data_IF_077203924629
#
_entry.id   IF_077203924629
#
_cell.length_a   1.000
_cell.length_b   1.000
_cell.length_c   1.000
_cell.angle_alpha   90.00
_cell.angle_beta   90.00
_cell.angle_gamma   90.00
#
_symmetry.space_group_name_H-M   'P 1'
#
loop_
_entity.id
_entity.type
_entity.pdbx_description
1 polymer ?
#
# COMPACT_ATOMS: atom_id res chain seq x y z
N UNK A 1 -9.36 4.12 17.66
CA UNK A 1 -9.51 3.42 16.59
C UNK A 1 -8.86 3.77 15.79
N UNK A 2 -8.63 3.08 14.67
CA UNK A 2 -7.41 3.19 13.61
C UNK A 2 -7.50 3.71 12.46
N UNK A 3 -7.00 4.17 11.23
CA UNK A 3 -7.62 4.08 9.84
C UNK A 3 -6.15 3.28 8.78
N UNK A 4 -6.95 2.80 8.42
CA UNK A 4 -5.79 1.92 7.97
C UNK A 4 -6.08 2.39 5.67
N UNK A 5 -5.12 2.80 5.35
CA UNK A 5 -5.17 3.91 4.00
C UNK A 5 -4.41 2.31 3.20
N UNK A 6 -4.98 2.10 2.07
CA UNK A 6 -4.45 0.96 1.61
C UNK A 6 -4.53 1.29 0.21
N UNK A 7 -2.82 1.24 -0.52
CA UNK A 7 -3.07 0.92 -2.23
C UNK A 7 -2.07 -0.04 -2.53
N UNK A 8 -2.02 -0.59 -3.90
CA UNK A 8 -1.34 -2.04 -4.29
C UNK A 8 -0.57 -1.29 -5.57
N UNK A 9 0.55 -1.75 -6.05
CA UNK A 9 1.39 -1.84 -7.40
C UNK A 9 1.60 -3.88 -7.45
N UNK A 10 1.99 -3.64 -8.74
CA UNK A 10 2.24 -4.86 -9.46
C UNK A 10 3.33 -4.72 -10.63
N UNK A 11 3.89 -5.85 -10.53
CA UNK A 11 4.68 -6.42 -11.77
C UNK A 11 4.35 -8.11 -12.46
N UNK A 12 4.79 -8.18 -13.43
CA UNK A 12 4.39 -9.56 -14.21
C UNK A 12 4.50 -10.68 -12.73
N UNK A 13 5.95 -10.55 -11.70
CA UNK A 13 5.49 -11.32 -10.53
C UNK A 13 5.84 -11.21 -9.48
N UNK A 14 4.65 -10.00 -9.44
CA UNK A 14 4.45 -9.99 -7.98
C UNK A 14 3.04 -9.07 -8.12
N UNK A 15 2.16 -9.43 -7.54
CA UNK A 15 1.07 -8.21 -6.94
C UNK A 15 0.91 -8.43 -5.49
N UNK A 16 1.00 -6.69 -5.27
CA UNK A 16 1.52 -6.06 -4.09
C UNK A 16 0.44 -5.47 -3.24
N UNK A 17 -0.12 -5.15 -2.18
CA UNK A 17 -0.55 -4.13 -1.51
C UNK A 17 0.40 -3.16 -0.07
N UNK A 18 0.15 -2.06 -0.28
CA UNK A 18 1.10 -1.32 1.04
C UNK A 18 -0.39 -0.72 1.24
N UNK A 19 -0.09 -0.90 2.36
CA UNK A 19 -1.23 0.23 3.68
C UNK A 19 -0.23 1.06 4.81
N UNK A 20 -1.00 2.07 5.17
CA UNK A 20 -0.31 2.91 6.33
C UNK A 20 -1.57 2.66 7.54
N UNK A 21 -1.33 2.66 8.41
CA UNK A 21 -2.23 2.28 9.76
C UNK A 21 -1.42 3.07 11.13
N UNK A 22 -2.92 4.18 10.89
CA UNK A 22 -2.37 5.29 11.92
C UNK A 22 -3.83 5.55 13.11
N UNK A 23 -3.71 6.19 13.84
CA UNK A 23 -4.35 6.76 14.70
C UNK A 23 -4.82 8.19 14.33
N UNK A 24 -5.87 8.82 14.60
CA UNK A 24 -6.44 10.44 14.58
C UNK A 24 -5.56 11.27 14.38
N UNK A 25 -4.15 10.98 15.64
CA UNK A 25 -3.13 12.39 15.46
C UNK A 25 -1.83 11.93 14.57
N UNK A 26 -1.90 10.86 13.93
CA UNK A 26 -0.88 10.36 13.38
C UNK A 26 -1.58 10.97 11.58
N UNK A 27 -2.91 10.32 11.40
CA UNK A 27 -3.43 10.95 10.27
C UNK A 27 -3.20 12.05 10.03
N UNK A 28 -3.66 13.11 11.24
CA UNK A 28 -3.82 14.17 10.70
C UNK A 28 -2.03 14.81 10.60
N UNK A 29 -1.35 14.74 11.30
CA UNK A 29 0.23 15.05 11.15
C UNK A 29 0.35 14.50 9.94
N UNK A 30 0.45 13.41 9.41
CA UNK A 30 1.11 12.70 7.64
C UNK A 30 0.33 13.61 7.05
N UNK A 31 -0.57 13.58 6.97
CA UNK A 31 -1.39 14.66 5.69
C UNK A 31 -1.16 16.12 5.76
N UNK A 32 -0.89 16.45 7.18
CA UNK A 32 0.08 17.80 6.94
C UNK A 32 1.14 18.21 6.75
N UNK A 33 2.30 17.39 6.96
CA UNK A 33 3.78 16.51 5.92
C UNK A 33 3.44 16.76 5.01
N UNK A 34 2.48 15.90 4.23
CA UNK A 34 2.37 15.45 2.75
C UNK A 34 2.16 16.83 2.26
N UNK A 35 0.99 18.14 2.77
CA UNK A 35 0.67 19.46 2.36
C UNK A 35 2.07 20.03 2.07
N UNK A 36 3.24 20.07 2.95
CA UNK A 36 4.49 20.86 3.24
C UNK A 36 5.12 20.18 2.58
N UNK A 37 4.95 19.07 2.25
CA UNK A 37 6.08 18.38 1.18
C UNK A 37 5.86 19.01 -0.22
N UNK A 38 4.53 18.99 -0.84
CA UNK A 38 4.32 19.26 -1.94
C UNK A 38 4.20 20.96 -1.80
N UNK A 39 3.90 21.32 -1.05
CA UNK A 39 4.10 23.04 -0.89
C UNK A 39 5.70 23.68 -1.15
N UNK A 40 6.39 22.66 -0.75
CA UNK A 40 7.92 23.15 -0.83
C UNK A 40 8.52 22.69 -2.53
N UNK A 41 7.86 21.95 -3.22
CA UNK A 41 7.88 21.87 -4.46
C UNK A 41 7.85 22.99 -5.23
N UNK A 42 6.57 24.24 -4.66
CA UNK A 42 6.29 25.29 -5.77
C UNK A 42 7.37 25.64 -6.63
N UNK A 43 8.89 25.77 -5.77
CA UNK A 43 9.67 26.33 -6.64
C UNK A 43 10.25 25.52 -7.94
N UNK A 44 9.69 23.96 -8.12
CA UNK A 44 10.10 23.70 -9.58
C UNK A 44 8.81 22.98 -10.33
N UNK A 45 7.86 24.04 -9.66
CA UNK A 45 6.68 24.50 -10.74
C UNK A 45 5.20 23.26 -10.16
N UNK A 46 5.90 22.85 -9.25
CA UNK A 46 4.05 21.66 -8.88
C UNK A 46 3.30 22.82 -8.16
N UNK A 47 2.41 22.34 -8.46
CA UNK A 47 1.20 23.17 -7.67
C UNK A 47 0.62 22.69 -6.27
N UNK A 48 0.55 22.89 -5.28
CA UNK A 48 0.24 22.57 -3.96
C UNK A 48 -1.07 21.31 -4.15
N UNK A 49 -1.72 21.30 -5.08
CA UNK A 49 -2.96 20.73 -5.22
C UNK A 49 -2.73 19.25 -5.43
N UNK A 50 -1.27 19.57 -6.48
CA UNK A 50 -0.63 18.30 -7.05
C UNK A 50 -0.38 16.70 -6.17
N UNK A 51 -1.19 15.82 -6.98
CA UNK A 51 -1.11 14.42 -6.38
C UNK A 51 0.19 13.76 -6.02
N UNK A 52 0.94 13.23 -4.95
CA UNK A 52 1.44 12.39 -4.36
C UNK A 52 1.56 11.09 -5.40
N UNK A 53 1.24 10.78 -6.72
CA UNK A 53 1.80 9.44 -6.86
C UNK A 53 2.65 8.88 -7.72
N UNK A 54 3.10 7.80 -6.60
CA UNK A 54 4.50 7.41 -6.99
C UNK A 54 4.97 7.28 -8.36
N UNK A 55 4.36 6.29 -9.31
CA UNK A 55 4.66 6.17 -10.57
C UNK A 55 5.01 7.69 -11.81
N UNK A 56 3.78 8.74 -11.88
CA UNK A 56 4.25 9.88 -12.14
C UNK A 56 5.53 10.73 -11.59
N UNK A 57 5.77 10.70 -10.13
CA UNK A 57 6.83 11.46 -9.44
C UNK A 57 8.47 10.57 -9.79
N UNK A 58 7.97 9.36 -9.50
CA UNK A 58 9.51 8.51 -10.32
C UNK A 58 9.97 8.65 -11.80
N UNK A 59 9.01 8.40 -12.60
CA UNK A 59 9.23 8.62 -14.35
C UNK A 59 9.24 10.16 -14.67
N UNK A 60 8.94 11.05 -13.82
CA UNK A 60 8.83 12.82 -14.30
C UNK A 60 7.79 12.70 -15.08
N UNK A 61 5.99 12.26 -15.33
CA UNK A 61 5.69 12.48 -16.28
C UNK A 61 4.65 13.62 -15.29
N UNK A 62 3.47 13.92 -16.40
CA UNK A 62 2.50 15.50 -16.13
C UNK A 62 3.19 16.51 -15.36
N UNK A 63 2.82 16.69 -14.08
CA UNK A 63 3.12 18.07 -13.20
C UNK A 63 4.94 17.53 -13.13
N UNK A 64 5.23 16.41 -12.88
CA UNK A 64 6.75 16.19 -12.25
C UNK A 64 7.87 16.04 -13.44
N UNK A 65 7.47 16.20 -14.55
CA UNK A 65 8.07 16.33 -15.99
C UNK A 65 9.58 17.47 -16.03
N UNK A 66 9.44 18.57 -15.55
CA UNK A 66 10.41 19.84 -15.06
C UNK A 66 11.18 19.21 -13.75
N UNK A 67 10.45 18.62 -12.76
CA UNK A 67 10.88 18.29 -11.46
C UNK A 67 12.56 17.47 -11.74
N UNK A 68 13.46 18.27 -11.38
CA UNK A 68 14.91 17.44 -11.28
C UNK A 68 15.04 16.19 -10.71
N UNK A 69 15.65 14.99 -11.50
CA UNK A 69 15.97 13.56 -10.60
C UNK A 69 15.99 13.73 -9.29
N UNK A 70 16.90 14.49 -8.71
CA UNK A 70 17.30 14.61 -6.88
C UNK A 70 16.09 14.91 -6.04
N UNK A 71 15.51 16.16 -6.68
CA UNK A 71 14.00 16.63 -6.11
C UNK A 71 12.91 15.91 -6.05
N UNK A 72 12.80 15.07 -7.13
CA UNK A 72 11.68 13.87 -6.78
C UNK A 72 12.43 12.80 -6.16
N UNK A 73 13.48 12.15 -6.10
CA UNK A 73 13.92 11.26 -4.91
C UNK A 73 13.74 11.87 -3.69
N UNK A 74 14.52 13.06 -3.43
CA UNK A 74 14.19 14.05 -2.30
C UNK A 74 12.37 13.33 -1.64
N UNK A 75 11.35 13.75 -2.40
CA UNK A 75 10.00 13.63 -1.97
C UNK A 75 10.10 12.01 -1.62
N UNK A 76 10.41 10.89 -2.36
CA UNK A 76 9.95 9.75 -1.67
C UNK A 76 10.92 9.30 -0.33
N UNK A 77 12.23 10.07 -0.27
CA UNK A 77 12.73 10.28 1.33
C UNK A 77 11.91 10.99 2.04
N UNK A 78 11.34 12.07 1.99
CA UNK A 78 11.08 13.06 2.70
C UNK A 78 9.42 12.55 3.30
N UNK A 79 8.43 11.52 2.31
CA UNK A 79 7.53 10.73 2.25
C UNK A 79 7.60 9.42 3.77
N UNK A 80 8.65 8.55 3.08
CA UNK A 80 8.98 7.74 4.44
C UNK A 80 9.73 8.28 5.59
N UNK A 81 10.52 9.06 5.36
CA UNK A 81 10.78 9.55 7.03
C UNK A 81 9.58 10.07 7.31
N UNK A 82 8.81 10.54 6.69
CA UNK A 82 7.22 10.85 7.74
C UNK A 82 6.73 9.96 8.00
N UNK A 83 6.25 9.14 7.42
CA UNK A 83 5.91 7.70 7.57
C UNK A 83 6.47 6.95 8.95
N UNK A 84 7.73 6.83 8.91
CA UNK A 84 8.62 6.28 10.09
C UNK A 84 8.55 7.37 11.29
N UNK A 85 8.71 9.08 11.29
CA UNK A 85 8.54 8.96 12.23
C UNK A 85 7.38 9.89 13.08
N UNK A 86 6.08 9.62 12.22
CA UNK A 86 5.00 9.44 12.57
C UNK A 86 4.43 8.02 13.87
N UNK A 87 5.46 7.25 13.51
CA UNK A 87 4.94 6.21 14.25
C UNK A 87 3.84 5.25 13.53
N UNK A 88 3.40 5.66 12.37
CA UNK A 88 2.50 4.67 12.12
C UNK A 88 2.65 3.31 11.59
N UNK A 89 1.58 2.45 11.38
CA UNK A 89 2.43 0.89 11.41
C UNK A 89 2.30 1.02 9.78
N UNK A 90 3.39 0.39 9.06
CA UNK A 90 3.27 0.37 7.69
C UNK A 90 2.57 -1.31 7.57
N UNK A 91 1.66 -2.16 6.52
CA UNK A 91 1.49 -3.39 6.14
C UNK A 91 2.05 -3.49 4.85
N UNK A 92 2.64 -4.72 4.65
CA UNK A 92 3.04 -4.96 3.14
C UNK A 92 2.64 -6.70 3.24
N UNK A 93 2.01 -7.08 1.70
CA UNK A 93 1.26 -8.32 1.58
C UNK A 93 0.80 -8.65 0.06
N UNK A 94 1.76 -9.44 -0.11
CA UNK A 94 1.77 -10.01 -1.98
C UNK A 94 2.03 -11.31 -1.81
N UNK A 95 1.40 -11.52 -3.44
CA UNK A 95 1.14 -13.02 -3.53
C UNK A 95 2.15 -12.91 -5.37
N UNK A 96 2.94 -14.29 -5.26
CA UNK A 96 3.52 -14.30 -6.52
C UNK A 96 2.65 -15.33 -7.47
N UNK A 97 2.08 -14.54 -8.41
CA UNK A 97 1.35 -15.27 -9.59
C UNK A 97 1.44 -16.86 -10.37
N UNK A 98 2.84 -16.81 -10.50
CA UNK A 98 3.56 -18.30 -10.83
C UNK A 98 3.07 -19.50 -9.74
N UNK A 99 3.21 -19.11 -8.44
CA UNK A 99 3.70 -19.97 -6.87
C UNK A 99 2.30 -19.87 -6.56
N UNK A 100 1.64 -19.06 -6.88
CA UNK A 100 0.09 -19.61 -6.48
C UNK A 100 -0.42 -20.12 -7.70
N UNK A 101 -0.67 -19.98 -8.33
CA UNK A 101 -0.90 -21.40 -9.52
C UNK A 101 -0.60 -22.65 -9.36
N UNK A 102 0.94 -22.88 -9.15
CA UNK A 102 1.42 -23.77 -8.53
C UNK A 102 1.00 -24.60 -7.71
N UNK A 103 0.77 -23.48 -6.35
CA UNK A 103 0.16 -23.88 -4.88
C UNK A 103 -1.61 -24.34 -5.24
N UNK A 104 -1.86 -23.90 -5.61
CA UNK A 104 -3.40 -23.78 -6.08
C UNK A 104 -3.52 -25.17 -7.39
N UNK A 105 -2.99 -25.55 -8.07
CA UNK A 105 -3.27 -27.01 -8.74
C UNK A 105 -1.87 -28.13 -7.57
N UNK A 106 -1.33 -27.95 -6.77
CA UNK A 106 -0.58 -29.07 -6.51
C UNK A 106 -1.83 -29.58 -5.13
N UNK A 107 -2.11 -28.70 -5.20
CA UNK A 107 -3.92 -28.42 -3.72
C UNK A 107 -5.33 -28.91 -3.96
N UNK A 108 -5.19 -29.50 -5.87
CA UNK A 108 -6.66 -29.40 -6.40
C UNK A 108 -7.63 -28.65 -6.04
N UNK A 109 -7.15 -27.16 -6.11
CA UNK A 109 -8.03 -25.90 -5.96
C UNK A 109 -9.37 -25.70 -6.92
N UNK A 110 -10.63 -26.42 -6.57
CA UNK A 110 -12.04 -26.49 -7.45
C UNK A 110 -11.93 -24.87 -7.91
N UNK A 111 -12.39 -23.80 -7.23
CA UNK A 111 -12.06 -22.32 -7.60
C UNK A 111 -10.60 -22.16 -7.41
N UNK A 112 -10.37 -20.95 -8.46
CA UNK A 112 -9.06 -20.43 -8.47
C UNK A 112 -9.19 -18.73 -8.23
N UNK A 113 -8.12 -19.17 -7.23
CA UNK A 113 -8.11 -17.17 -6.39
C UNK A 113 -7.06 -16.53 -7.16
N UNK A 114 -7.34 -15.12 -7.30
CA UNK A 114 -6.64 -14.58 -7.86
C UNK A 114 -5.02 -13.85 -6.60
N UNK A 115 -4.37 -13.41 -7.67
CA UNK A 115 -2.98 -12.96 -6.54
C UNK A 115 -3.31 -11.57 -5.84
N UNK A 116 -4.11 -11.01 -6.40
CA UNK A 116 -4.84 -9.94 -5.81
C UNK A 116 -5.90 -10.14 -4.32
N UNK A 117 -6.66 -11.21 -4.85
CA UNK A 117 -8.00 -11.90 -3.54
C UNK A 117 -6.84 -12.57 -2.61
N UNK A 118 -5.67 -12.90 -2.96
CA UNK A 118 -5.15 -13.90 -1.76
C UNK A 118 -4.27 -12.39 -1.04
N UNK A 119 -3.40 -11.66 -1.88
CA UNK A 119 -3.01 -10.71 -1.16
C UNK A 119 -3.39 -9.80 -0.42
N UNK A 120 -4.64 -9.29 -0.60
CA UNK A 120 -5.56 -8.22 0.16
C UNK A 120 -6.17 -8.86 0.74
N UNK A 121 -6.73 -10.21 0.83
CA UNK A 121 -7.04 -11.11 2.17
C UNK A 121 -6.05 -11.01 3.38
N UNK A 122 -4.63 -11.24 3.24
CA UNK A 122 -3.46 -11.46 4.02
C UNK A 122 -3.39 -10.02 4.90
N UNK A 123 -3.71 -9.14 3.85
CA UNK A 123 -3.61 -7.48 4.39
C UNK A 123 -4.37 -7.38 5.48
N UNK A 124 -5.72 -7.72 4.99
CA UNK A 124 -6.99 -7.40 5.88
C UNK A 124 -6.96 -7.99 7.46
N UNK A 125 -6.30 -9.10 7.15
CA UNK A 125 -5.97 -10.24 8.51
C UNK A 125 -4.94 -9.65 9.09
N UNK A 126 -3.40 -8.99 8.92
CA UNK A 126 -3.06 -8.75 9.39
C UNK A 126 -3.29 -6.89 10.10
N UNK A 127 -3.79 -6.17 9.22
CA UNK A 127 -4.70 -5.18 10.13
C UNK A 127 -5.53 -5.63 11.12
N UNK A 128 -6.29 -7.04 11.06
CA UNK A 128 -7.28 -6.93 12.14
C UNK A 128 -6.49 -7.71 13.56
N UNK A 129 -5.09 -8.27 13.01
CA UNK A 129 -4.31 -8.58 14.33
C UNK A 129 -3.42 -7.22 14.99
N UNK A 130 -3.15 -6.39 14.28
CA UNK A 130 -2.55 -5.19 14.23
C UNK A 130 -3.50 -4.52 15.39
N UNK A 131 -4.94 -4.04 15.05
CA UNK A 131 -5.38 -3.53 15.56
C UNK A 131 -5.73 -4.33 16.69
N UNK A 132 -6.06 -5.67 16.79
CA UNK A 132 -5.93 -6.39 17.86
C UNK A 132 -4.86 -6.34 19.35
N UNK A 133 -3.88 -6.65 18.39
CA UNK A 133 -2.65 -6.33 19.26
C UNK A 133 -2.68 -5.03 20.12
N UNK A 134 -3.14 -3.58 19.80
CA UNK A 134 -3.63 -2.67 20.11
C UNK A 134 -4.76 -2.42 20.69
N UNK A 135 -5.89 -3.47 21.34
CA UNK A 135 -6.60 -3.34 21.38
C UNK A 135 -7.86 -2.38 21.10
N UNK A 136 -7.49 -1.98 19.63
CA UNK A 136 -8.71 -1.23 18.93
C UNK A 136 -8.85 -1.65 17.78
N UNK A 137 -10.02 -0.72 17.17
CA UNK A 137 -11.16 -1.29 16.03
C UNK A 137 -10.34 -0.62 14.75
N UNK A 138 -10.35 -0.92 13.56
CA UNK A 138 -9.50 -0.49 12.53
C UNK A 138 -10.67 -0.10 11.26
N UNK A 139 -10.75 0.82 10.87
CA UNK A 139 -11.47 1.19 9.47
C UNK A 139 -10.57 1.23 8.19
N UNK A 140 -10.80 0.51 7.41
CA UNK A 140 -10.09 0.28 5.83
C UNK A 140 -10.95 0.77 5.09
N UNK A 141 -9.69 1.54 4.51
CA UNK A 141 -9.84 3.07 3.19
C UNK A 141 -8.72 2.83 1.90
N UNK A 142 -9.14 1.74 0.80
CA UNK A 142 -8.78 1.39 -0.43
C UNK A 142 -8.68 2.94 -0.97
N UNK A 143 -7.71 2.78 -2.37
CA UNK A 143 -7.83 3.62 -3.63
C UNK A 143 -8.90 3.07 -4.85
N UNK A 144 -9.96 4.35 -5.32
CA UNK A 144 -11.12 3.81 -5.82
C UNK A 144 -10.20 4.00 -7.48
N UNK A 145 -9.91 2.46 -8.34
CA UNK A 145 -9.23 2.50 -9.31
C UNK A 145 -10.73 2.21 -10.04
N UNK A 146 -10.64 2.54 -11.61
CA UNK A 146 -11.28 2.68 -12.92
C UNK A 146 -11.87 1.24 -13.12
N UNK A 147 -11.79 0.24 -12.57
CA UNK A 147 -12.71 -0.97 -12.60
C UNK A 147 -13.40 -1.66 -11.42
N UNK A 148 -14.09 0.01 -11.40
CA UNK A 148 -14.55 -0.19 -10.15
C UNK A 148 -15.69 -1.25 -9.67
N UNK A 149 -16.39 -1.86 -11.10
CA UNK A 149 -17.45 -3.09 -10.61
C UNK A 149 -16.99 -4.14 -10.17
N UNK A 150 -15.84 -4.63 -11.21
CA UNK A 150 -15.51 -6.21 -10.52
C UNK A 150 -14.65 -6.54 -9.07
N UNK A 151 -14.50 -4.95 -8.25
CA UNK A 151 -13.76 -4.63 -6.87
C UNK A 151 -14.46 -4.80 -6.13
N UNK A 152 -15.61 -4.10 -6.24
CA UNK A 152 -16.62 -4.38 -5.17
C UNK A 152 -17.89 -4.94 -4.77
N UNK A 153 -17.89 -6.05 -5.76
CA UNK A 153 -18.93 -7.14 -5.98
C UNK A 153 -17.62 -8.33 -5.27
N UNK A 154 -16.92 -8.69 -5.32
CA UNK A 154 -15.65 -9.63 -4.79
C UNK A 154 -15.19 -9.20 -3.60
N UNK A 155 -15.55 -7.88 -2.81
CA UNK A 155 -15.18 -7.50 -1.40
C UNK A 155 -16.58 -7.30 -0.42
N UNK A 156 -17.59 -7.22 -1.32
CA UNK A 156 -18.71 -7.99 -0.10
C UNK A 156 -19.02 -9.37 -0.08
N UNK A 157 -18.78 -10.39 -0.89
CA UNK A 157 -18.79 -10.89 -0.71
C UNK A 157 -17.45 -11.97 -0.02
N UNK A 158 -16.80 -10.70 0.87
CA UNK A 158 -15.20 -10.97 1.52
C UNK A 158 -16.32 -11.17 3.21
N UNK A 159 -16.81 -10.31 3.18
CA UNK A 159 -17.55 -9.78 4.46
C UNK A 159 -18.86 -11.01 4.58
N UNK A 160 -19.65 -11.20 3.58
CA UNK A 160 -20.77 -11.67 4.23
C UNK A 160 -20.44 -13.25 4.29
N UNK A 161 -19.40 -14.23 3.74
CA UNK A 161 -19.44 -15.17 4.21
C UNK A 161 -18.17 -16.04 4.69
N UNK A 162 -16.94 -15.28 4.79
CA UNK A 162 -15.45 -16.01 5.14
C UNK A 162 -15.49 -16.36 3.75
N UNK A 163 -14.14 -16.62 3.40
CA UNK A 163 -13.56 -17.45 2.47
C UNK A 163 -14.37 -18.64 2.31
N UNK A 164 -15.36 -19.77 1.21
CA UNK A 164 -15.42 -20.85 1.53
C UNK A 164 -14.23 -21.61 1.36
N UNK A 165 -13.68 -22.49 1.74
CA UNK A 165 -12.62 -23.33 1.78
C UNK A 165 -11.51 -23.49 2.93
N UNK A 166 -11.43 -24.24 3.26
CA UNK A 166 -10.66 -25.62 4.63
C UNK A 166 -9.43 -24.77 5.04
N UNK A 167 -8.98 -23.03 4.64
CA UNK A 167 -8.05 -22.42 4.93
C UNK A 167 -8.00 -21.29 5.31
N UNK A 168 -9.08 -20.95 5.17
CA UNK A 168 -8.91 -19.37 5.87
C UNK A 168 -10.62 -18.96 6.86
N UNK A 169 -10.86 -19.77 8.26
CA UNK A 169 -11.76 -19.31 9.15
C UNK A 169 -11.44 -18.16 9.99
N UNK A 170 -10.72 -17.12 9.68
CA UNK A 170 -10.50 -15.71 10.41
C UNK A 170 -11.83 -14.97 10.13
N UNK A 171 -12.53 -14.70 11.44
CA UNK A 171 -13.25 -13.77 11.50
C UNK A 171 -12.63 -12.50 11.80
N UNK A 172 -12.76 -11.32 11.13
CA UNK A 172 -12.22 -10.07 11.36
C UNK A 172 -12.65 -9.25 12.03
N UNK A 173 -12.56 -9.67 13.55
CA UNK A 173 -13.55 -9.16 14.57
C UNK A 173 -13.47 -7.36 14.75
N UNK A 174 -11.74 -7.39 14.66
CA UNK A 174 -11.65 -5.63 14.71
C UNK A 174 -11.51 -4.93 13.83
N UNK A 175 -12.36 -5.44 12.04
CA UNK A 175 -12.37 -3.99 11.00
C UNK A 175 -14.16 -3.90 11.22
N UNK A 176 -14.09 -2.61 11.82
CA UNK A 176 -15.35 -2.19 12.02
C UNK A 176 -16.19 -2.34 11.31
N UNK A 177 -16.07 -1.96 9.51
CA UNK A 177 -16.96 -1.78 8.60
C UNK A 177 -16.55 -2.56 7.39
N UNK A 178 -17.27 -2.26 6.22
CA UNK A 178 -16.52 -2.68 5.04
C UNK A 178 -14.90 -1.88 4.79
N UNK A 179 -14.50 -2.81 3.56
CA UNK A 179 -13.64 -1.75 3.19
C UNK A 179 -14.47 -0.31 2.43
N UNK A 180 -14.00 0.78 2.76
CA UNK A 180 -14.41 1.81 1.80
C UNK A 180 -13.54 2.40 0.68
N UNK A 181 -14.02 2.69 -0.16
CA UNK A 181 -12.94 2.86 -1.70
C UNK A 181 -12.94 4.53 -1.61
N UNK A 182 -11.87 5.35 -1.22
CA UNK A 182 -11.73 6.49 -1.97
C UNK A 182 -10.88 7.16 -3.00
N UNK A 183 -10.85 7.38 -3.61
CA UNK A 183 -10.12 8.26 -5.38
C UNK A 183 -9.23 9.22 -4.59
N UNK A 184 -7.58 8.72 -4.69
CA UNK A 184 -6.20 8.93 -4.27
C UNK A 184 -6.34 10.53 -4.09
N UNK A 185 -6.55 11.29 -5.20
CA UNK A 185 -6.35 12.51 -5.39
C UNK A 185 -7.17 13.24 -4.42
N UNK A 186 -8.30 12.82 -3.84
CA UNK A 186 -8.69 13.98 -2.54
C UNK A 186 -8.26 12.94 -1.57
N UNK A 187 -6.95 12.02 -0.80
CA UNK A 187 -6.54 11.47 -0.04
C UNK A 187 -5.08 11.63 0.43
N UNK A 188 -4.38 12.58 1.12
CA UNK A 188 -2.82 12.40 1.19
C UNK A 188 -2.63 11.06 1.46
N UNK A 189 -3.15 10.53 2.55
CA UNK A 189 -2.92 9.13 3.06
C UNK A 189 -3.02 7.65 1.83
N UNK A 190 -3.89 7.89 0.99
CA UNK A 190 -3.64 7.01 0.08
C UNK A 190 -2.78 7.23 -0.58
N UNK A 191 -2.00 8.12 -0.95
CA UNK A 191 -1.08 8.91 -1.86
C UNK A 191 -0.10 8.34 -1.16
N UNK A 192 0.32 8.30 0.17
CA UNK A 192 1.61 7.30 0.83
C UNK A 192 1.36 6.08 0.80
N UNK A 193 0.28 5.27 1.02
CA UNK A 193 0.26 4.09 0.78
C UNK A 193 0.72 3.86 -0.68
N UNK A 194 -0.08 4.54 -1.72
CA UNK A 194 0.76 4.45 -3.03
C UNK A 194 2.07 4.43 -3.19
N UNK A 195 2.72 5.34 -2.58
CA UNK A 195 4.11 5.02 -2.43
C UNK A 195 4.72 4.16 -1.82
N UNK A 196 4.73 4.00 -0.66
CA UNK A 196 4.67 2.68 0.12
C UNK A 196 4.64 1.57 -0.67
N UNK A 197 3.56 1.15 -1.26
CA UNK A 197 3.34 -0.01 -2.29
C UNK A 197 4.43 0.05 -3.55
N UNK A 198 4.29 1.11 -4.05
CA UNK A 198 5.92 1.27 -5.01
C UNK A 198 6.83 0.58 -4.65
N UNK A 199 7.48 1.59 -3.57
CA UNK A 199 8.65 1.09 -3.23
C UNK A 199 9.09 -0.37 -2.98
N UNK A 200 8.30 -1.12 -1.83
CA UNK A 200 8.24 -1.96 -1.82
C UNK A 200 8.33 -3.06 -3.08
N UNK A 201 7.28 -2.88 -3.76
CA UNK A 201 6.81 -3.88 -4.83
C UNK A 201 7.92 -3.87 -5.87
N UNK A 202 8.68 -2.93 -5.81
CA UNK A 202 9.63 -2.14 -7.00
C UNK A 202 10.77 -3.15 -5.96
N UNK A 203 11.17 -3.20 -4.62
CA UNK A 203 12.46 -3.77 -4.46
C UNK A 203 12.17 -4.98 -4.79
N UNK A 204 10.99 -5.44 -4.68
CA UNK A 204 10.88 -6.79 -5.14
C UNK A 204 11.05 -7.67 -6.14
N UNK A 205 11.35 -6.89 -7.48
CA UNK A 205 10.80 -7.02 -8.64
C UNK A 205 11.60 -6.73 -9.57
N UNK A 206 12.74 -5.18 -9.20
CA UNK A 206 13.15 -4.96 -10.08
C UNK A 206 14.83 -4.82 -10.07
N UNK A 207 15.70 -5.49 -10.63
CA UNK A 207 17.20 -5.04 -10.36
C UNK A 207 17.53 -3.76 -10.76
N UNK A 208 17.99 -2.87 -9.85
CA UNK A 208 18.34 -1.47 -10.59
C UNK A 208 19.86 -1.68 -11.19
N UNK A 209 19.79 -0.75 -12.30
CA UNK A 209 21.19 -1.14 -13.15
C UNK A 209 21.89 0.39 -12.47
N UNK A 210 21.33 1.14 -12.03
CA UNK A 210 22.11 2.45 -11.42
C UNK A 210 22.35 1.96 -9.76
N UNK A 211 23.54 1.63 -9.40
CA UNK A 211 23.96 1.87 -7.99
C UNK A 211 23.38 2.79 -7.54
N UNK A 212 23.59 3.76 -7.91
CA UNK A 212 22.62 5.53 -6.59
C UNK A 212 21.21 5.19 -6.59
N UNK A 213 20.69 4.42 -7.56
CA UNK A 213 19.37 3.99 -7.59
C UNK A 213 18.94 3.19 -6.48
N UNK A 214 20.03 2.37 -6.78
CA UNK A 214 19.72 0.65 -6.19
C UNK A 214 20.31 0.99 -4.18
N UNK A 215 20.66 2.00 -4.10
CA UNK A 215 21.09 2.71 -2.86
C UNK A 215 20.03 3.10 -2.24
N UNK A 216 19.48 4.05 -2.93
CA UNK A 216 18.30 5.02 -2.59
C UNK A 216 17.14 3.54 -1.92
N UNK A 217 17.07 2.75 -3.18
CA UNK A 217 16.12 1.94 -2.99
C UNK A 217 16.15 1.21 -2.01
N UNK A 218 17.64 0.86 -1.49
CA UNK A 218 17.43 0.24 -0.67
C UNK A 218 17.59 0.75 1.11
N UNK A 219 17.84 1.86 0.94
CA UNK A 219 17.18 2.76 2.08
C UNK A 219 15.97 2.86 2.50
N UNK A 220 15.20 3.41 1.33
CA UNK A 220 13.63 3.44 1.46
C UNK A 220 13.02 2.23 1.87
N UNK A 221 13.51 1.03 1.77
CA UNK A 221 13.18 -0.11 2.13
C UNK A 221 13.76 -0.65 3.16
N UNK A 222 14.32 0.04 3.43
CA UNK A 222 14.89 -0.60 5.16
C UNK A 222 14.11 0.44 6.17
N UNK A 223 14.02 2.02 5.60
CA UNK A 223 13.05 2.77 6.46
C UNK A 223 11.34 1.85 6.91
N UNK A 224 11.15 1.76 5.79
CA UNK A 224 9.68 1.15 5.41
C UNK A 224 9.70 -0.03 5.80
N UNK A 225 10.44 -0.98 6.16
CA UNK A 225 10.56 -2.30 7.11
C UNK A 225 10.63 -1.82 8.18
N UNK A 226 11.12 -1.24 8.56
CA UNK A 226 11.37 -0.78 10.40
C UNK A 226 10.28 -0.54 10.86
N UNK A 227 9.03 -0.09 10.40
CA UNK A 227 8.03 0.39 10.63
C UNK A 227 6.86 -0.66 9.81
N UNK A 228 7.25 -1.51 9.32
CA UNK A 228 6.53 -2.65 8.65
C UNK A 228 6.13 -3.95 9.99
N UNK A 229 4.40 -3.90 10.28
CA UNK A 229 4.03 -5.41 11.03
C UNK A 229 3.65 -6.69 10.41
N UNK A 230 4.90 -7.15 10.39
CA UNK A 230 4.82 -8.35 10.22
C UNK A 230 5.16 -8.96 8.26
N UNK A 231 5.69 -8.08 7.35
CA UNK A 231 5.75 -8.24 6.10
C UNK A 231 5.93 -9.44 5.71
N UNK A 232 5.36 -9.58 4.34
CA UNK A 232 5.19 -10.95 3.19
C UNK A 232 4.77 -10.89 2.46
N UNK A 233 4.91 -11.84 1.39
CA UNK A 233 4.62 -12.75 0.09
C UNK A 233 4.40 -13.99 0.23
N UNK A 234 2.76 -14.14 0.13
CA UNK A 234 2.20 -15.55 -0.31
C UNK A 234 2.69 -16.37 -1.39
N UNK A 235 2.77 -17.64 -1.66
CA UNK A 235 2.84 -18.51 -2.94
C UNK A 235 1.85 -18.07 -3.58
#
# INVERSE_FOLDING_TARGET
MLLCFVDESFKPDLYGFGAVMADASQTRWLTQRMHEIVAALQEYGVEPQTELHAHPIFHGKGAWSGVPPRVRVKVFLDVVEAVVASGATVLLRGARPEQLRRYQDTRGFRDRHTPEQVAFQHLLQRVDRRAGDLEMHALVIADERSDRDRHRERFAVYQAYGAPGTYMQTRLERLLDTVHFAPSHYSRMLQVADLVAFVWVRSQTVDERDHRQARVLSALVSDIESCAYSAGVWP
#
